data_IF_737026400098
#
_entry.id   IF_737026400098
#
_cell.length_a   1.000
_cell.length_b   1.000
_cell.length_c   1.000
_cell.angle_alpha   90.00
_cell.angle_beta   90.00
_cell.angle_gamma   90.00
#
_symmetry.space_group_name_H-M   'P 1'
#
loop_
_entity.id
_entity.type
_entity.pdbx_description
1 polymer ?
#
# COMPACT_ATOMS: atom_id res chain seq x y z
N UNK A 1 23.21 10.60 -7.81
CA UNK A 1 24.08 9.36 -7.77
C UNK A 1 24.22 8.82 -6.40
N UNK A 2 24.29 9.92 -5.83
CA UNK A 2 24.05 9.05 -3.91
C UNK A 2 22.84 8.37 -3.93
N UNK A 3 21.65 9.00 -4.18
CA UNK A 3 20.50 8.44 -3.99
C UNK A 3 20.43 6.70 -5.11
N UNK A 4 21.08 6.95 -5.96
CA UNK A 4 21.06 5.35 -6.81
C UNK A 4 21.99 4.60 -6.47
N UNK A 5 23.29 4.94 -5.74
CA UNK A 5 23.96 4.11 -5.14
C UNK A 5 23.38 3.40 -4.25
N UNK A 6 22.73 4.17 -2.87
CA UNK A 6 21.77 4.02 -2.20
C UNK A 6 20.85 3.17 -2.36
N UNK A 7 20.13 3.16 -2.86
CA UNK A 7 19.21 2.69 -4.19
C UNK A 7 19.63 0.86 -4.12
N UNK A 8 20.42 1.02 -5.45
CA UNK A 8 21.21 -0.24 -6.07
C UNK A 8 21.94 -0.97 -4.90
N UNK A 9 22.48 -0.48 -3.65
CA UNK A 9 23.41 -1.62 -2.87
C UNK A 9 22.78 -1.87 -1.70
N UNK A 10 21.51 -1.06 -1.32
CA UNK A 10 20.64 -1.31 -0.26
C UNK A 10 20.50 -3.16 -0.78
N UNK A 11 20.28 -4.14 0.52
CA UNK A 11 20.44 -5.30 0.29
C UNK A 11 18.59 -5.60 0.70
N UNK A 12 17.63 -6.35 -0.12
CA UNK A 12 16.43 -6.66 0.06
C UNK A 12 16.13 -7.35 1.83
N UNK A 13 15.16 -6.88 2.49
CA UNK A 13 14.87 -7.17 3.51
C UNK A 13 13.24 -7.65 3.57
N UNK A 14 12.59 -8.36 4.28
CA UNK A 14 11.60 -8.33 5.55
C UNK A 14 11.00 -7.73 6.00
N UNK A 15 9.89 -6.86 5.79
CA UNK A 15 9.35 -5.76 7.37
C UNK A 15 7.76 -6.94 7.46
N UNK A 16 7.87 -7.20 8.75
CA UNK A 16 6.96 -7.57 9.26
C UNK A 16 5.75 -6.46 9.93
N UNK A 17 6.17 -5.26 9.79
CA UNK A 17 5.25 -4.27 10.48
C UNK A 17 3.97 -4.27 9.54
N UNK A 18 3.82 -4.38 8.25
CA UNK A 18 2.42 -4.40 7.78
C UNK A 18 1.97 -5.28 8.59
N UNK A 19 2.21 -6.69 8.59
CA UNK A 19 1.34 -7.63 8.88
C UNK A 19 1.18 -8.20 10.40
N UNK A 20 2.20 -7.13 10.80
CA UNK A 20 1.58 -6.97 12.79
C UNK A 20 0.65 -5.53 12.65
N UNK A 21 0.39 -4.59 11.79
CA UNK A 21 -0.90 -3.32 11.99
C UNK A 21 -2.08 -4.21 11.59
N UNK A 22 -2.08 -5.35 9.88
CA UNK A 22 -2.90 -5.94 9.54
C UNK A 22 -3.90 -6.76 10.70
N UNK A 23 -3.41 -7.07 11.13
CA UNK A 23 -3.28 -8.32 12.42
C UNK A 23 -4.13 -7.62 13.37
N UNK A 24 -3.32 -6.78 14.00
CA UNK A 24 -4.01 -5.70 15.24
C UNK A 24 -5.09 -5.75 14.86
N UNK A 25 -5.59 -5.12 13.57
CA UNK A 25 -6.88 -4.14 13.58
C UNK A 25 -7.87 -4.96 13.15
N UNK A 26 -7.46 -6.66 12.16
CA UNK A 26 -8.54 -7.65 12.25
C UNK A 26 -8.93 -8.09 13.45
N UNK A 27 -8.09 -8.28 14.32
CA UNK A 27 -8.29 -8.99 15.58
C UNK A 27 -9.50 -7.83 16.32
N UNK A 28 -9.53 -6.63 16.41
CA UNK A 28 -10.62 -5.67 16.48
C UNK A 28 -11.94 -5.48 16.51
N UNK A 29 -12.56 -5.48 17.35
CA UNK A 29 -14.36 -5.67 17.40
C UNK A 29 -14.82 -4.80 16.12
N UNK A 30 -14.28 -3.62 15.60
CA UNK A 30 -14.33 -2.85 14.66
C UNK A 30 -14.24 -3.91 13.69
N UNK A 31 -13.26 -4.56 13.49
CA UNK A 31 -13.19 -5.38 11.91
C UNK A 31 -14.40 -6.15 11.71
N UNK A 32 -15.49 -6.47 12.76
CA UNK A 32 -16.30 -7.90 13.12
C UNK A 32 -17.81 -7.11 12.50
N UNK A 33 -17.68 -6.09 12.51
CA UNK A 33 -19.08 -5.28 12.52
C UNK A 33 -19.44 -3.97 11.17
N UNK A 34 -18.65 -4.27 10.36
CA UNK A 34 -18.38 -3.60 8.70
C UNK A 34 -18.15 -4.72 7.84
N UNK A 35 -18.98 -3.84 6.54
CA UNK A 35 -18.71 -4.73 5.51
C UNK A 35 -17.38 -5.05 4.68
N UNK A 36 -17.49 -6.11 4.11
CA UNK A 36 -15.76 -6.32 3.88
C UNK A 36 -14.94 -5.14 3.22
N UNK A 37 -15.93 -4.37 1.71
CA UNK A 37 -15.30 -2.98 1.33
C UNK A 37 -14.69 -1.88 2.62
N UNK A 38 -15.82 -1.88 3.44
CA UNK A 38 -14.84 -0.88 4.22
C UNK A 38 -14.07 -1.50 5.42
N UNK A 39 -14.09 -2.40 6.06
CA UNK A 39 -13.36 -3.53 7.07
C UNK A 39 -11.84 -3.11 6.01
N UNK A 40 -11.85 -3.52 4.52
CA UNK A 40 -10.23 -3.20 3.82
C UNK A 40 -10.03 -1.76 3.68
N UNK A 41 -10.65 -1.19 3.66
CA UNK A 41 -10.31 0.73 3.22
C UNK A 41 -10.17 0.87 5.04
N UNK A 42 -10.78 0.76 6.09
CA UNK A 42 -10.46 0.86 7.58
C UNK A 42 -9.11 0.23 7.68
N UNK A 43 -8.83 -1.11 7.32
CA UNK A 43 -6.99 -1.87 7.91
C UNK A 43 -6.35 -0.47 6.80
N UNK A 44 -6.46 -0.29 5.72
CA UNK A 44 -5.84 0.64 4.67
C UNK A 44 -5.44 1.55 5.45
N UNK A 45 -6.19 2.21 6.06
CA UNK A 45 -6.37 3.69 7.00
C UNK A 45 -5.26 3.17 8.35
N UNK A 46 -5.96 2.59 8.47
CA UNK A 46 -5.32 1.84 10.02
C UNK A 46 -3.57 1.67 9.60
N UNK A 47 -3.24 0.97 8.48
CA UNK A 47 -1.71 0.56 8.48
C UNK A 47 -0.78 2.53 8.32
N UNK A 48 -1.48 2.59 7.14
CA UNK A 48 -1.35 4.23 6.78
C UNK A 48 -1.18 5.75 7.74
N UNK A 49 -2.28 4.91 8.80
CA UNK A 49 -2.27 5.66 10.17
C UNK A 49 -0.94 5.74 10.73
N UNK A 50 -0.17 4.51 11.01
CA UNK A 50 0.26 4.02 12.12
C UNK A 50 2.29 3.30 11.62
N UNK A 51 2.33 2.93 10.22
CA UNK A 51 3.14 2.78 9.82
C UNK A 51 4.21 3.53 10.02
N UNK A 52 5.74 3.13 9.58
CA UNK A 52 6.76 4.38 9.77
C UNK A 52 6.78 4.96 8.36
N UNK A 53 7.14 5.93 8.89
CA UNK A 53 7.73 7.07 7.36
C UNK A 53 9.31 7.26 7.70
N UNK A 54 9.40 6.80 5.97
CA UNK A 54 10.88 7.04 5.97
C UNK A 54 11.37 8.12 4.73
N UNK A 55 12.39 9.02 5.14
CA UNK A 55 12.75 10.06 4.28
C UNK A 55 14.44 9.85 4.17
N UNK A 56 14.90 9.77 3.06
CA UNK A 56 16.03 9.14 2.62
C UNK A 56 17.07 10.48 2.34
N UNK A 57 17.88 10.30 2.86
CA UNK A 57 18.69 11.65 2.85
C UNK A 57 18.93 12.45 1.70
N UNK A 58 18.54 13.32 0.87
CA UNK A 58 18.68 13.83 -0.44
C UNK A 58 17.58 14.15 -1.12
N UNK A 59 16.52 13.24 -1.26
CA UNK A 59 15.08 12.64 -1.61
C UNK A 59 14.58 14.08 -1.83
N UNK A 60 13.76 14.12 -2.97
CA UNK A 60 13.44 15.66 -3.58
C UNK A 60 11.20 14.79 -3.54
N UNK A 61 11.45 13.78 -4.00
CA UNK A 61 10.35 12.78 -3.80
C UNK A 61 10.41 11.77 -2.53
N UNK A 62 9.19 11.48 -1.65
CA UNK A 62 9.56 10.84 -0.64
C UNK A 62 8.58 9.99 -0.10
N UNK A 63 8.85 9.04 0.32
CA UNK A 63 7.77 8.33 0.62
C UNK A 63 8.81 6.82 0.92
N UNK A 64 8.44 5.87 1.32
CA UNK A 64 8.98 4.18 1.14
C UNK A 64 7.41 3.11 1.40
N UNK A 65 7.66 2.22 0.62
CA UNK A 65 7.16 0.92 0.83
C UNK A 65 6.89 0.38 2.57
N UNK A 66 8.05 0.17 2.54
CA UNK A 66 8.38 -0.31 4.24
C UNK A 66 9.03 0.92 5.39
N UNK A 67 10.20 0.77 6.30
CA UNK A 67 10.30 1.33 7.46
C UNK A 67 11.53 1.77 7.03
N UNK A 68 12.23 0.93 5.88
CA UNK A 68 13.55 1.79 5.21
C UNK A 68 13.73 1.11 3.46
N UNK A 69 14.44 1.49 2.84
CA UNK A 69 14.35 1.34 1.18
C UNK A 69 14.49 -0.10 1.37
N UNK A 70 13.91 -0.71 0.02
CA UNK A 70 13.97 -2.47 -0.37
C UNK A 70 13.64 -3.34 1.14
N UNK A 71 12.59 -2.68 2.55
CA UNK A 71 11.94 -3.64 3.27
C UNK A 71 11.10 -4.27 2.62
N UNK A 72 10.31 -5.14 1.78
CA UNK A 72 9.19 -5.46 1.70
C UNK A 72 8.13 -6.17 2.87
N UNK A 73 7.14 -5.52 2.80
CA UNK A 73 6.12 -5.60 3.47
C UNK A 73 5.19 -7.05 2.82
N UNK A 74 5.03 -7.99 4.10
CA UNK A 74 3.98 -9.55 3.72
C UNK A 74 2.74 -9.06 3.93
N UNK A 75 2.25 -9.84 3.11
CA UNK A 75 0.21 -9.79 2.79
C UNK A 75 -0.08 -10.96 3.78
N UNK A 76 -0.16 -11.53 4.56
CA UNK A 76 -0.69 -12.45 5.23
C UNK A 76 -1.98 -12.79 5.23
N UNK A 77 -3.21 -11.52 4.28
CA UNK A 77 -4.91 -11.64 3.97
C UNK A 77 -4.66 -12.58 2.74
N UNK A 78 -3.17 -12.25 1.61
CA UNK A 78 -2.82 -12.98 0.28
C UNK A 78 -2.06 -14.49 0.77
N UNK A 79 -1.11 -14.43 0.98
CA UNK A 79 -0.59 -16.13 1.19
C UNK A 79 0.40 -15.61 2.73
N UNK A 80 0.27 -16.27 3.41
CA UNK A 80 1.06 -16.17 4.65
C UNK A 80 2.15 -17.36 4.51
N UNK A 81 3.57 -16.84 4.89
CA UNK A 81 4.65 -17.72 4.86
C UNK A 81 5.09 -18.55 6.11
N UNK A 82 5.03 -19.59 5.90
CA UNK A 82 5.21 -20.68 7.04
C UNK A 82 6.94 -20.06 7.32
N UNK A 83 7.63 -20.59 8.77
CA UNK A 83 8.82 -20.34 9.33
C UNK A 83 9.66 -20.93 8.41
N UNK A 84 9.89 -22.12 7.38
CA UNK A 84 10.26 -22.85 6.52
C UNK A 84 10.88 -21.45 5.23
N UNK A 85 9.26 -20.99 4.87
CA UNK A 85 8.99 -19.98 3.73
C UNK A 85 10.41 -18.80 4.23
N UNK A 86 10.13 -18.18 5.33
CA UNK A 86 11.38 -17.51 5.91
C UNK A 86 12.68 -17.88 5.95
N UNK A 87 12.84 -19.03 6.73
CA UNK A 87 14.08 -19.63 6.05
C UNK A 87 15.01 -19.73 4.70
N UNK A 88 13.74 -19.98 3.92
CA UNK A 88 14.54 -19.93 2.73
C UNK A 88 14.44 -18.87 1.84
N UNK A 89 13.37 -17.89 2.17
CA UNK A 89 13.86 -16.52 1.30
C UNK A 89 14.93 -15.94 2.38
N UNK A 90 15.69 -16.21 3.21
CA UNK A 90 16.86 -15.63 3.79
C UNK A 90 17.86 -16.34 3.43
N UNK A 91 18.10 -17.48 2.84
CA UNK A 91 18.89 -18.11 2.51
C UNK A 91 19.20 -18.61 0.84
N UNK A 92 18.43 -18.29 0.18
CA UNK A 92 17.98 -18.76 -1.19
C UNK A 92 18.64 -17.76 -1.78
N UNK A 93 19.82 -18.63 -2.68
CA UNK A 93 20.93 -18.01 -3.90
C UNK A 93 20.56 -16.45 -4.60
N UNK A 94 19.32 -17.31 -5.31
CA UNK A 94 18.51 -15.64 -5.63
C UNK A 94 17.88 -15.36 -5.61
N UNK A 95 17.42 -13.86 -5.51
CA UNK A 95 16.21 -13.13 -4.95
C UNK A 95 16.01 -13.21 -3.83
N UNK A 96 16.91 -13.48 -2.52
CA UNK A 96 16.81 -13.51 -1.43
C UNK A 96 16.32 -12.16 -0.88
N UNK A 97 16.07 -12.00 0.31
CA UNK A 97 15.24 -10.97 1.40
C UNK A 97 15.89 -11.49 2.31
N UNK A 98 16.42 -10.48 3.72
CA UNK A 98 16.71 -10.43 4.46
C UNK A 98 15.86 -10.55 6.37
N UNK A 99 15.71 -11.68 6.38
CA UNK A 99 14.34 -12.11 7.61
C UNK A 99 15.47 -11.92 8.98
N UNK A 100 14.78 -10.77 9.85
CA UNK A 100 15.44 -11.34 11.27
C UNK A 100 14.89 -12.04 12.06
N UNK A 101 14.89 -12.53 13.13
CA UNK A 101 14.51 -13.47 14.14
C UNK A 101 13.40 -12.70 14.56
N UNK A 102 13.17 -11.64 15.10
CA UNK A 102 12.23 -11.00 15.25
C UNK A 102 10.73 -10.78 14.53
N UNK A 103 10.98 -10.90 13.03
CA UNK A 103 9.71 -11.23 12.24
C UNK A 103 9.53 -12.87 12.12
N UNK A 104 10.35 -13.79 12.73
CA UNK A 104 9.96 -15.22 12.53
C UNK A 104 9.23 -15.61 14.02
N UNK A 105 9.89 -14.95 14.52
CA UNK A 105 8.82 -14.77 16.20
C UNK A 105 7.51 -14.23 16.10
N UNK A 106 7.31 -13.01 15.24
CA UNK A 106 6.16 -12.60 15.54
C UNK A 106 5.10 -13.72 14.22
N UNK A 107 5.95 -13.86 13.53
CA UNK A 107 5.15 -14.81 12.26
C UNK A 107 4.35 -16.39 13.20
N UNK A 108 5.58 -16.84 14.02
CA UNK A 108 5.18 -17.96 14.31
C UNK A 108 4.16 -17.73 15.43
N UNK A 109 3.96 -16.54 16.66
CA UNK A 109 2.86 -16.34 17.62
C UNK A 109 1.79 -15.70 16.83
N UNK A 110 1.77 -14.81 16.69
CA UNK A 110 0.87 -13.62 15.96
C UNK A 110 0.13 -14.32 14.59
N UNK A 111 1.28 -13.90 13.57
CA UNK A 111 0.93 -14.29 12.11
C UNK A 111 -0.02 -15.12 11.50
N UNK A 112 1.00 -16.39 11.48
CA UNK A 112 0.82 -17.76 11.15
C UNK A 112 -1.17 -18.32 11.99
N UNK A 113 -1.42 -18.14 13.38
CA UNK A 113 -2.34 -18.67 14.26
C UNK A 113 -3.27 -17.65 14.00
N UNK A 114 -3.18 -16.48 13.71
CA UNK A 114 -4.10 -15.61 12.83
C UNK A 114 -4.90 -15.90 11.66
N UNK A 115 -4.00 -16.19 11.33
CA UNK A 115 -4.37 -15.80 9.57
C UNK A 115 -4.64 -17.50 8.95
N UNK A 116 -4.06 -18.06 9.39
CA UNK A 116 -4.13 -19.75 8.72
C UNK A 116 -5.56 -19.81 8.70
N UNK A 117 -6.56 -20.64 7.60
CA UNK A 117 -7.50 -20.83 6.84
C UNK A 117 -8.41 -19.65 6.92
N UNK A 118 -7.66 -18.56 6.58
CA UNK A 118 -8.66 -17.28 6.24
C UNK A 118 -7.84 -16.97 5.07
N UNK A 119 -6.41 -16.93 4.61
CA UNK A 119 -5.95 -16.38 3.64
C UNK A 119 -6.65 -16.36 2.22
N UNK A 120 -6.34 -15.73 1.62
CA UNK A 120 -6.88 -16.26 -0.09
C UNK A 120 -6.08 -17.68 -0.65
N UNK A 121 -4.96 -17.63 -0.14
CA UNK A 121 -4.58 -18.89 -0.59
C UNK A 121 -4.95 -20.31 0.42
N UNK A 122 -5.04 -19.80 1.05
CA UNK A 122 -5.66 -21.20 1.84
C UNK A 122 -7.09 -21.82 1.02
N UNK A 123 -7.82 -20.55 0.68
CA UNK A 123 -9.17 -20.46 0.49
C UNK A 123 -9.37 -21.08 -0.77
N UNK A 124 -8.31 -20.48 -1.87
CA UNK A 124 -8.14 -21.33 -3.07
C UNK A 124 -7.85 -22.33 -3.41
N UNK A 125 -6.88 -23.09 -2.12
CA UNK A 125 -6.79 -24.87 -2.64
C UNK A 125 -7.34 -25.54 -1.18
N UNK A 126 -8.35 -25.06 -0.52
CA UNK A 126 -9.93 -25.64 -0.48
C UNK A 126 -11.10 -25.66 -1.27
N UNK A 127 -11.11 -24.95 -2.02
CA UNK A 127 -11.66 -25.00 -2.98
C UNK A 127 -12.25 -25.27 -4.64
N UNK A 128 -10.26 -25.68 -5.08
CA UNK A 128 -10.25 -26.78 -6.16
C UNK A 128 -10.04 -27.73 -6.18
N UNK A 129 -10.63 -28.10 -7.12
CA UNK A 129 -10.61 -29.64 -7.56
C UNK A 129 -9.39 -30.75 -7.09
N UNK A 130 -9.66 -31.94 -7.22
CA UNK A 130 -7.96 -32.82 -6.71
C UNK A 130 -7.20 -32.73 -8.11
N UNK A 131 -7.77 -33.24 -9.16
CA UNK A 131 -7.70 -32.74 -10.76
C UNK A 131 -6.83 -31.41 -10.91
N UNK A 132 -7.04 -30.92 -10.45
CA UNK A 132 -6.58 -29.42 -10.58
C UNK A 132 -5.45 -28.94 -9.67
N UNK A 133 -5.03 -29.48 -8.60
CA UNK A 133 -4.32 -29.61 -7.41
C UNK A 133 -3.11 -30.59 -8.68
N UNK A 134 -3.45 -31.79 -8.99
CA UNK A 134 -2.88 -32.52 -9.73
C UNK A 134 -1.60 -31.87 -10.22
N UNK A 135 -2.57 -31.45 -11.31
CA UNK A 135 -1.91 -30.85 -12.57
C UNK A 135 -1.22 -29.34 -12.36
N UNK A 136 -1.85 -28.41 -11.19
CA UNK A 136 -0.87 -27.84 -10.76
C UNK A 136 0.42 -28.44 -9.65
N UNK A 137 0.46 -29.20 -9.79
CA UNK A 137 2.11 -30.06 -9.00
C UNK A 137 2.56 -30.48 -9.74
N UNK A 138 2.42 -30.87 -11.19
CA UNK A 138 2.72 -31.84 -12.07
C UNK A 138 3.60 -30.42 -13.01
N UNK A 139 3.12 -29.48 -12.60
CA UNK A 139 3.50 -28.10 -13.36
C UNK A 139 3.05 -28.23 -15.11
N UNK A 140 2.05 -28.14 -15.09
CA UNK A 140 1.08 -27.86 -16.58
C UNK A 140 0.80 -26.58 -16.25
N UNK A 141 0.38 -26.07 -15.59
CA UNK A 141 0.11 -24.69 -15.66
C UNK A 141 0.52 -24.07 -13.77
N UNK A 142 0.05 -22.55 -13.73
CA UNK A 142 0.22 -21.78 -12.72
C UNK A 142 -0.43 -21.06 -12.50
N UNK A 143 -0.54 -20.74 -11.01
CA UNK A 143 -1.92 -20.00 -10.66
C UNK A 143 -1.31 -18.69 -10.01
N UNK A 144 -1.67 -17.25 -10.73
CA UNK A 144 -1.05 -16.40 -9.98
C UNK A 144 -1.37 -15.32 -9.14
N UNK A 145 -2.80 -15.99 -8.88
CA UNK A 145 -3.35 -15.23 -7.68
C UNK A 145 -2.73 -16.06 -6.17
N UNK A 146 -2.68 -17.20 -6.02
CA UNK A 146 -2.24 -18.12 -5.33
C UNK A 146 -1.14 -16.96 -4.57
N UNK A 147 -0.41 -16.04 -4.33
CA UNK A 147 0.52 -14.91 -3.65
C UNK A 147 0.50 -13.94 -3.94
N UNK A 148 -0.71 -13.20 -5.28
CA UNK A 148 -0.38 -12.05 -5.31
C UNK A 148 -2.24 -11.53 -5.44
N UNK A 149 -2.49 -10.42 -5.24
CA UNK A 149 -3.68 -9.81 -5.34
C UNK A 149 -3.48 -9.85 -7.38
N UNK A 150 -4.69 -9.67 -8.10
CA UNK A 150 -4.76 -9.80 -9.55
C UNK A 150 -3.88 -8.44 -9.41
N UNK A 151 -3.79 -6.92 -9.36
CA UNK A 151 -3.07 -6.35 -10.13
C UNK A 151 -3.56 -5.72 -11.27
N UNK A 152 -2.27 -5.84 -12.11
CA UNK A 152 -2.28 -5.45 -13.45
C UNK A 152 -2.96 -4.46 -14.05
N UNK A 153 -2.71 -3.14 -13.21
CA UNK A 153 -3.84 -2.10 -13.91
C UNK A 153 -2.43 -0.85 -13.80
N UNK A 154 -2.60 0.01 -14.30
CA UNK A 154 -2.71 1.42 -14.93
C UNK A 154 -3.14 2.41 -14.38
N UNK A 155 -2.50 3.79 -13.79
CA UNK A 155 -2.94 4.71 -13.46
C UNK A 155 -3.53 5.60 -14.83
N UNK A 156 -4.88 6.01 -14.22
CA UNK A 156 -4.80 6.98 -15.58
C UNK A 156 -5.55 8.73 -15.19
N UNK A 157 -5.62 9.41 -15.86
CA UNK A 157 -5.36 10.97 -15.50
C UNK A 157 -5.56 11.65 -14.72
N UNK A 158 -6.81 11.03 -13.92
CA UNK A 158 -7.50 11.50 -12.67
C UNK A 158 -7.05 12.66 -11.77
N UNK A 159 -5.54 12.01 -11.47
CA UNK A 159 -4.70 12.44 -9.76
C UNK A 159 -4.16 13.53 -10.48
N UNK A 160 -4.23 13.69 -12.00
CA UNK A 160 -3.31 15.23 -12.54
C UNK A 160 -3.83 16.36 -12.74
N UNK A 161 -5.05 16.10 -12.29
CA UNK A 161 -7.13 17.15 -12.25
C UNK A 161 -7.40 17.60 -11.18
N UNK A 162 -7.41 16.83 -10.81
CA UNK A 162 -7.96 16.61 -9.20
C UNK A 162 -7.43 16.42 -8.17
N UNK A 163 -7.37 16.81 -6.52
CA UNK A 163 -7.24 16.39 -5.11
C UNK A 163 -8.18 15.09 -4.75
N UNK A 164 -8.20 14.25 -4.50
CA UNK A 164 -8.67 13.39 -3.53
C UNK A 164 -9.82 14.06 -2.98
N UNK A 165 -9.66 15.45 -2.32
CA UNK A 165 -11.05 16.15 -1.63
C UNK A 165 -11.72 16.29 -2.72
N UNK A 166 -12.07 16.81 -4.37
CA UNK A 166 -12.49 16.52 -4.96
C UNK A 166 -13.16 15.59 -6.02
N UNK A 167 -12.51 14.36 -5.54
CA UNK A 167 -12.80 12.93 -5.65
C UNK A 167 -13.57 12.61 -4.14
N UNK A 168 -13.53 12.92 -3.31
CA UNK A 168 -14.69 12.52 -2.31
C UNK A 168 -15.70 13.30 -2.85
N UNK A 169 -15.69 14.45 -3.24
CA UNK A 169 -16.85 15.23 -3.47
C UNK A 169 -17.55 14.14 -4.31
N UNK A 170 -17.20 13.95 -5.23
CA UNK A 170 -18.22 13.02 -6.41
C UNK A 170 -18.88 11.63 -5.83
N UNK A 171 -17.31 11.16 -4.69
CA UNK A 171 -17.93 9.82 -4.14
C UNK A 171 -19.51 10.15 -3.39
N UNK A 172 -19.61 11.47 -2.54
CA UNK A 172 -20.44 12.03 -1.39
C UNK A 172 -22.01 12.12 -2.95
N UNK A 173 -21.84 12.44 -3.76
CA UNK A 173 -22.82 13.31 -4.66
C UNK A 173 -23.38 11.70 -5.03
N UNK A 174 -22.48 10.88 -5.28
CA UNK A 174 -22.87 9.55 -6.30
C UNK A 174 -23.54 8.41 -5.00
N UNK A 175 -23.12 8.80 -3.59
CA UNK A 175 -24.19 8.18 -2.59
C UNK A 175 -25.31 8.83 -2.02
N UNK A 176 -25.61 9.88 -2.59
CA UNK A 176 -26.71 10.99 -2.54
C UNK A 176 -27.77 10.74 -3.62
N UNK A 177 -27.13 10.27 -4.78
CA UNK A 177 -27.99 9.93 -5.67
C UNK A 177 -28.87 7.69 -5.80
N UNK A 178 -27.85 7.29 -4.86
CA UNK A 178 -28.53 6.17 -5.16
C UNK A 178 -30.05 5.87 -4.83
N UNK A 179 -30.34 4.89 -5.26
CA UNK A 179 -31.82 4.67 -5.22
C UNK A 179 -32.03 3.60 -3.93
N UNK A 180 -32.27 3.90 -2.94
CA UNK A 180 -32.26 2.60 -2.13
C UNK A 180 -34.17 2.05 -1.88
N UNK A 181 -34.52 2.45 -3.08
CA UNK A 181 -36.31 1.97 -3.08
C UNK A 181 -36.32 0.87 -4.70
N UNK A 182 -35.43 0.91 -5.49
CA UNK A 182 -35.91 0.11 -6.57
C UNK A 182 -34.43 -0.57 -7.14
N UNK A 183 -33.26 0.27 -6.63
CA UNK A 183 -32.10 -0.84 -6.87
C UNK A 183 -31.73 -2.24 -5.95
N UNK A 184 -31.32 -2.78 -6.49
CA UNK A 184 -31.24 -4.08 -5.06
C UNK A 184 -29.14 -3.77 -4.64
N UNK A 185 -28.60 -3.23 -5.38
CA UNK A 185 -27.57 -3.36 -5.15
C UNK A 185 -27.28 -2.07 -4.27
N UNK A 186 -27.78 -0.81 -4.12
CA UNK A 186 -27.47 0.24 -3.43
C UNK A 186 -27.27 0.38 -2.33
N UNK A 187 -27.62 -0.80 -1.81
CA UNK A 187 -26.55 -1.04 0.00
C UNK A 187 -24.78 -1.59 -0.31
N UNK A 188 -25.04 -2.45 -1.29
CA UNK A 188 -23.74 -2.90 -1.76
C UNK A 188 -22.68 -1.15 -2.57
N UNK A 189 -23.39 -1.35 -3.35
CA UNK A 189 -22.66 0.06 -3.83
C UNK A 189 -22.20 1.20 -2.62
N UNK A 190 -22.95 1.82 -1.98
CA UNK A 190 -23.07 2.68 -0.89
C UNK A 190 -21.98 2.38 0.09
N UNK A 191 -21.73 1.13 0.65
CA UNK A 191 -20.76 0.35 1.33
C UNK A 191 -19.16 0.63 0.57
N UNK A 192 -18.95 0.09 -0.54
CA UNK A 192 -17.93 0.51 -2.04
C UNK A 192 -17.37 2.01 -1.59
N UNK A 193 -18.16 2.92 -1.84
CA UNK A 193 -18.09 4.05 -2.10
C UNK A 193 -17.94 4.49 -0.70
N UNK A 194 -18.74 4.40 0.50
CA UNK A 194 -17.72 4.59 1.92
C UNK A 194 -16.05 3.86 1.98
N UNK A 195 -15.89 2.97 1.43
CA UNK A 195 -14.59 2.23 1.67
C UNK A 195 -13.99 3.50 0.32
N UNK A 196 -14.05 3.44 -0.55
CA UNK A 196 -13.40 4.68 -1.70
C UNK A 196 -13.07 6.04 -0.69
N UNK A 197 -14.17 6.72 0.06
CA UNK A 197 -14.28 7.98 0.70
C UNK A 197 -12.86 7.84 2.07
N UNK A 198 -13.34 6.52 2.40
CA UNK A 198 -11.99 6.26 3.84
C UNK A 198 -10.84 6.35 3.16
N UNK A 199 -10.31 5.27 2.19
CA UNK A 199 -9.15 5.42 1.41
C UNK A 199 -8.43 6.60 0.90
N UNK A 200 -9.45 7.39 0.35
CA UNK A 200 -9.03 9.26 0.04
C UNK A 200 -8.67 9.82 1.37
N UNK A 201 -9.23 9.65 2.37
CA UNK A 201 -9.26 10.41 3.86
C UNK A 201 -7.48 9.40 4.57
N UNK A 202 -7.20 7.94 4.54
CA UNK A 202 -6.31 7.39 4.27
C UNK A 202 -5.06 8.04 3.76
N UNK A 203 -5.46 8.34 3.37
CA UNK A 203 -3.99 8.63 1.59
C UNK A 203 -3.54 10.20 1.60
N UNK A 204 -4.61 11.04 2.11
CA UNK A 204 -4.44 12.81 2.63
C UNK A 204 -3.74 12.34 3.81
N UNK A 205 -4.19 11.53 4.56
CA UNK A 205 -3.46 11.95 6.16
C UNK A 205 -1.96 11.46 5.65
N UNK A 206 -1.80 10.10 5.43
CA UNK A 206 -0.47 9.52 4.82
C UNK A 206 0.12 10.66 4.65
N UNK A 207 0.13 11.48 3.45
CA UNK A 207 0.65 12.73 3.06
C UNK A 207 1.15 13.60 4.09
N UNK A 208 -0.28 13.61 5.16
CA UNK A 208 0.44 15.00 5.74
C UNK A 208 1.23 14.65 6.92
N UNK A 209 1.13 13.01 6.96
CA UNK A 209 2.68 12.17 8.18
C UNK A 209 3.81 12.62 7.73
N UNK A 210 4.00 12.76 6.13
CA UNK A 210 5.11 13.01 5.39
C UNK A 210 5.46 14.46 5.97
N UNK A 211 4.54 15.19 5.42
CA UNK A 211 4.58 16.96 5.91
C UNK A 211 5.39 17.00 7.16
N UNK A 212 4.76 16.75 8.07
CA UNK A 212 5.01 16.86 9.24
C UNK A 212 6.78 16.27 10.33
N UNK A 213 7.39 15.49 9.43
CA UNK A 213 8.07 14.32 9.44
C UNK A 213 8.96 14.72 8.48
N UNK A 214 8.97 15.63 7.29
CA UNK A 214 9.82 16.69 6.76
C UNK A 214 10.40 17.91 7.56
N UNK A 215 9.15 18.68 7.90
CA UNK A 215 8.73 19.76 8.66
C UNK A 215 9.80 19.54 10.11
N UNK A 216 10.19 18.98 10.74
CA UNK A 216 11.15 18.12 12.15
C UNK A 216 12.30 18.08 11.29
N UNK A 217 12.41 17.54 10.30
CA UNK A 217 14.47 17.58 9.87
C UNK A 217 14.32 19.07 8.46
N UNK A 218 13.51 20.24 8.80
CA UNK A 218 13.95 21.27 8.20
C UNK A 218 14.12 22.07 9.19
N UNK A 219 13.44 21.87 10.14
CA UNK A 219 14.02 22.45 11.44
C UNK A 219 15.23 22.12 11.86
N UNK A 220 15.64 21.20 11.89
CA UNK A 220 17.17 20.47 12.62
C UNK A 220 18.32 20.70 11.06
N UNK A 221 17.63 20.86 9.96
CA UNK A 221 19.16 20.92 9.01
C UNK A 221 19.63 22.71 8.61
N UNK A 222 20.97 22.34 8.71
CA UNK A 222 21.77 23.46 8.84
C UNK A 222 22.30 24.03 7.72
N UNK A 223 22.39 23.61 6.58
CA UNK A 223 22.42 24.17 5.39
C UNK A 223 21.68 24.34 4.71
N UNK A 224 21.37 26.07 4.43
CA UNK A 224 20.28 26.72 3.89
C UNK A 224 19.41 26.19 2.89
N UNK A 225 20.59 25.39 1.97
CA UNK A 225 19.76 24.79 0.07
C UNK A 225 19.11 24.26 0.71
N UNK A 226 19.35 22.83 1.67
CA UNK A 226 18.83 21.52 1.72
C UNK A 226 17.57 22.07 3.16
N UNK A 227 17.62 23.13 3.79
CA UNK A 227 16.69 23.81 4.59
C UNK A 227 15.65 23.99 3.36
N UNK A 228 15.71 24.83 2.62
CA UNK A 228 14.77 25.01 1.71
C UNK A 228 14.05 24.10 1.27
N UNK A 229 14.86 23.05 0.46
CA UNK A 229 13.98 21.83 -0.51
C UNK A 229 13.42 21.33 0.49
N UNK A 230 14.03 21.35 2.23
CA UNK A 230 12.98 20.55 3.01
C UNK A 230 11.71 21.23 3.29
N UNK A 231 11.40 22.25 3.30
CA UNK A 231 10.65 23.55 3.39
C UNK A 231 9.68 23.27 2.57
N UNK A 232 9.95 23.07 1.13
CA UNK A 232 8.97 22.93 -0.11
C UNK A 232 8.75 21.44 0.32
N UNK A 233 9.71 20.40 0.06
CA UNK A 233 8.63 18.78 0.57
C UNK A 233 8.05 19.33 1.21
N UNK A 234 8.08 19.60 2.64
CA UNK A 234 6.50 19.57 3.64
C UNK A 234 5.51 20.41 3.13
N UNK A 235 5.45 21.66 2.34
CA UNK A 235 4.69 22.50 1.93
C UNK A 235 3.71 21.35 0.56
N UNK A 236 4.63 20.45 -0.11
CA UNK A 236 4.26 20.20 -1.55
C UNK A 236 3.33 18.47 -0.99
N UNK A 237 3.61 18.18 0.11
CA UNK A 237 3.08 16.85 1.31
C UNK A 237 1.75 17.13 1.63
N UNK A 238 1.65 18.54 1.93
CA UNK A 238 0.58 19.50 2.75
C UNK A 238 -0.81 19.71 1.44
N UNK A 239 0.04 19.95 0.54
CA UNK A 239 -0.96 20.09 -0.40
C UNK A 239 -1.67 19.03 -1.39
N UNK A 240 -0.44 17.66 -2.04
CA UNK A 240 -1.09 16.95 -2.57
C UNK A 240 -0.77 15.62 -1.74
N UNK A 241 -2.08 14.97 -1.58
CA UNK A 241 -2.65 14.31 -2.51
C UNK A 241 -4.37 14.97 -2.51
N UNK A 242 -4.72 16.15 -1.15
CA UNK A 242 -5.56 16.73 -1.10
C UNK A 242 -6.34 17.65 -2.46
N UNK A 243 -5.27 18.11 -2.83
CA UNK A 243 -5.81 18.85 -3.68
C UNK A 243 -4.73 18.58 -5.08
N UNK A 244 -5.54 19.18 -6.50
CA UNK A 244 -4.83 19.22 -7.59
C UNK A 244 -3.22 19.26 -7.86
N UNK A 245 -2.56 18.97 -8.27
CA UNK A 245 -0.85 18.82 -8.39
C UNK A 245 -0.96 20.24 -9.30
N UNK A 246 -0.10 21.59 -8.71
CA UNK A 246 0.02 22.81 -9.09
C UNK A 246 1.53 22.98 -9.99
N UNK A 247 1.89 21.88 -9.87
CA UNK A 247 3.47 21.83 -10.88
C UNK A 247 4.14 20.57 -10.76
N UNK A 248 5.06 20.30 -11.99
CA UNK A 248 5.51 18.98 -12.30
C UNK A 248 6.12 18.62 -11.22
N UNK A 249 6.41 18.67 -9.60
CA UNK A 249 6.86 18.40 -8.11
C UNK A 249 6.03 17.84 -7.62
N UNK A 250 4.72 18.74 -7.18
CA UNK A 250 3.43 18.33 -7.03
C UNK A 250 2.88 16.74 -7.84
N UNK A 251 3.07 16.88 -8.80
CA UNK A 251 2.43 15.57 -10.11
C UNK A 251 3.16 14.54 -9.76
N UNK A 252 4.40 14.87 -9.40
CA UNK A 252 5.59 13.86 -9.45
C UNK A 252 5.16 12.95 -7.66
N UNK A 253 5.20 14.04 -6.93
CA UNK A 253 4.78 13.52 -5.58
C UNK A 253 3.84 12.93 -5.22
N UNK A 254 2.35 13.46 -5.62
CA UNK A 254 1.17 12.97 -5.63
C UNK A 254 0.89 11.17 -6.41
N UNK A 255 1.55 11.24 -7.65
CA UNK A 255 2.02 10.23 -8.18
C UNK A 255 2.47 9.13 -7.64
N UNK A 256 3.34 9.08 -6.64
CA UNK A 256 4.14 8.44 -5.58
C UNK A 256 3.57 8.18 -4.64
N UNK A 257 2.54 8.72 -3.91
CA UNK A 257 1.74 9.00 -2.90
C UNK A 257 0.33 7.59 -3.12
N UNK A 258 0.01 7.87 -4.74
CA UNK A 258 -0.89 6.57 -4.68
C UNK A 258 -0.33 5.89 -5.47
N UNK A 259 1.17 5.66 -5.63
CA UNK A 259 2.08 4.59 -6.04
C UNK A 259 1.94 3.49 -5.01
N UNK A 260 2.58 4.50 -4.04
CA UNK A 260 2.72 3.64 -2.49
C UNK A 260 1.12 2.99 -1.87
N UNK A 261 0.17 4.22 -2.04
CA UNK A 261 -0.97 3.72 -1.30
C UNK A 261 -1.35 2.28 -1.83
N UNK A 262 -1.38 2.07 -3.11
CA UNK A 262 -1.71 1.11 -3.81
C UNK A 262 -0.75 -0.56 -3.72
N UNK A 263 -0.07 0.00 -3.73
CA UNK A 263 0.89 -1.36 -3.64
C UNK A 263 0.91 -1.17 -1.79
N UNK A 264 0.57 -0.61 -0.95
CA UNK A 264 0.37 -1.24 0.37
C UNK A 264 -0.72 -1.57 0.78
N UNK A 265 -1.79 -1.22 -0.17
CA UNK A 265 -3.25 -1.84 -0.08
C UNK A 265 -3.12 -3.06 0.11
N UNK A 266 -2.28 -3.89 -1.06
CA UNK A 266 -2.65 -5.42 -1.57
C UNK A 266 -1.24 -5.44 -2.62
N UNK A 267 -0.62 -6.78 -2.21
CA UNK A 267 0.31 -7.28 -3.40
C UNK A 267 -0.09 -7.53 -4.25
N UNK A 268 -0.20 -6.46 -5.30
CA UNK A 268 -0.94 -6.73 -6.44
C UNK A 268 0.60 -6.85 -7.57
N UNK A 269 -0.53 -7.58 -8.88
CA UNK A 269 1.09 -8.07 -9.51
C UNK A 269 1.53 -6.84 -10.42
N UNK A 270 2.61 -6.85 -10.77
CA UNK A 270 3.35 -5.47 -11.82
C UNK A 270 3.65 -4.19 -10.83
N UNK A 271 3.11 -4.34 -9.45
CA UNK A 271 3.06 -2.80 -8.62
C UNK A 271 2.15 -1.89 -8.89
N UNK A 272 2.60 -0.75 -9.29
CA UNK A 272 1.18 0.37 -9.80
C UNK A 272 2.66 0.98 -11.10
N UNK A 273 1.60 1.31 -12.05
CA UNK A 273 2.39 1.81 -13.33
C UNK A 273 2.04 3.40 -13.22
N UNK A 274 2.49 4.58 -13.56
CA UNK A 274 1.98 5.42 -14.11
C UNK A 274 1.58 5.72 -16.01
N UNK A 275 1.70 5.00 -16.42
CA UNK A 275 0.99 4.95 -17.67
C UNK A 275 1.45 6.01 -18.68
N UNK A 276 0.58 6.89 -19.08
CA UNK A 276 1.01 7.79 -20.25
C UNK A 276 2.07 9.27 -19.60
N UNK A 277 3.05 8.72 -18.44
CA UNK A 277 3.33 9.74 -17.48
C UNK A 277 3.99 11.05 -18.14
N UNK A 278 4.40 10.53 -19.60
CA UNK A 278 5.19 12.23 -20.45
C UNK A 278 3.57 13.06 -20.74
N UNK A 279 2.41 12.27 -21.10
CA UNK A 279 1.56 12.69 -21.69
C UNK A 279 0.96 13.73 -20.03
N UNK A 280 1.15 13.14 -19.20
CA UNK A 280 0.32 13.28 -17.38
C UNK A 280 1.19 14.60 -17.31
N UNK A 281 2.31 14.77 -17.35
CA UNK A 281 3.33 15.64 -17.04
C UNK A 281 4.01 16.64 -17.73
N UNK A 282 2.87 17.20 -19.34
CA UNK A 282 3.42 17.93 -20.35
C UNK A 282 2.32 19.18 -20.28
N UNK A 283 1.47 18.95 -19.63
CA UNK A 283 0.36 20.28 -19.23
C UNK A 283 1.22 20.97 -18.43
#
# INVERSE_FOLDING_TARGET
KKLREQSLNTKPSISSERAALLTEFYKSDRAKKVSNPVKRALAFKYILENKSICINKGELIVGERGPTPRATPTYPEITIHSLNDLDILNSREKTSYSVNEDTKKLYEKDIIPFWKGQSIRDRIFEEVSDEWKAAFEAGIFTEFMEQRAPGHTVLGGKIYKNGLLDIKAEIRESIQNLDFLTDPEAYEKREELKALDICADALIHFAQRHAEEVSKLAKKEKRPERKKELEKIASICSHVPAHAPQDLWEALQYYWFVHLGVITELNGWDSFNPGRLDQHLYP
#
